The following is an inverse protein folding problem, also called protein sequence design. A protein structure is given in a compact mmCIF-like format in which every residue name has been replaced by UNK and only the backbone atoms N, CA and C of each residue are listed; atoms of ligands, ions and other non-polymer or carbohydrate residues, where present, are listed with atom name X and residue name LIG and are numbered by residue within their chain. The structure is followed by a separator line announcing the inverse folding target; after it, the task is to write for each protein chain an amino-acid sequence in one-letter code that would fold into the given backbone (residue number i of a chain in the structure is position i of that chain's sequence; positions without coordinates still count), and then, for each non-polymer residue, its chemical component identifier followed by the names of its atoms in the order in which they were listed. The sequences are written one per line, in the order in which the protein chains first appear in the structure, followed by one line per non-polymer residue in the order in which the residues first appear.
data_IF_000960935597
#
_entry.id   IF_000960935597
#
_cell.length_a   1.000
_cell.length_b   1.000
_cell.length_c   1.000
_cell.angle_alpha   90.00
_cell.angle_beta   90.00
_cell.angle_gamma   90.00
#
_symmetry.space_group_name_H-M   'P 1'
#
loop_
_entity.id
_entity.type
_entity.pdbx_description
1 polymer ?
#
# COMPACT_ATOMS: atom_id res chain seq x y z
N UNK A 1 2.77 17.27 50.73
CA UNK A 1 2.23 16.01 49.45
C UNK A 1 3.02 16.50 48.35
N UNK A 2 4.03 15.65 47.96
CA UNK A 2 5.41 15.75 47.75
C UNK A 2 5.16 16.63 45.52
N UNK A 3 4.69 17.57 44.92
CA UNK A 3 4.55 17.85 43.74
C UNK A 3 5.08 17.36 42.91
N UNK A 4 6.72 17.37 42.95
CA UNK A 4 7.46 16.73 42.10
C UNK A 4 7.35 15.50 42.03
N UNK A 5 6.62 14.32 42.72
CA UNK A 5 6.94 13.12 42.68
C UNK A 5 5.28 12.54 41.46
N UNK A 6 4.72 13.57 41.76
CA UNK A 6 3.86 13.13 41.06
C UNK A 6 3.45 13.87 39.42
N UNK A 7 4.55 15.22 39.10
CA UNK A 7 4.95 15.08 38.01
C UNK A 7 5.83 14.14 37.56
N UNK A 8 6.98 13.65 37.87
CA UNK A 8 7.83 12.47 37.75
C UNK A 8 6.80 11.27 37.32
N UNK A 9 5.90 10.91 37.59
CA UNK A 9 5.06 9.64 37.70
C UNK A 9 4.51 10.02 36.03
N UNK A 10 3.55 10.84 35.66
CA UNK A 10 2.84 11.52 34.79
C UNK A 10 4.07 11.67 33.15
N UNK A 11 5.17 12.50 33.33
CA UNK A 11 6.48 12.40 32.33
C UNK A 11 6.98 10.84 32.39
N UNK A 12 6.55 9.82 32.50
CA UNK A 12 7.30 8.20 32.50
C UNK A 12 6.02 7.69 31.34
N UNK A 13 4.76 7.95 32.01
CA UNK A 13 3.35 7.40 31.29
C UNK A 13 3.88 7.72 30.02
N UNK A 14 3.93 9.28 29.64
CA UNK A 14 4.02 9.61 28.01
C UNK A 14 4.85 8.85 27.14
N UNK A 15 6.00 8.32 27.55
CA UNK A 15 7.04 7.52 27.20
C UNK A 15 6.73 6.02 26.67
N UNK A 16 5.62 5.39 27.01
CA UNK A 16 5.43 4.07 27.35
C UNK A 16 4.15 3.31 25.53
N UNK A 17 3.54 4.93 25.14
CA UNK A 17 2.63 4.54 24.05
C UNK A 17 3.60 4.15 22.56
N UNK A 18 4.58 3.63 22.26
CA UNK A 18 5.21 3.81 21.30
C UNK A 18 5.35 2.52 20.77
N UNK A 19 4.68 1.60 21.07
CA UNK A 19 4.81 -0.25 20.79
C UNK A 19 4.56 0.03 19.24
N UNK A 20 5.72 0.55 18.62
CA UNK A 20 5.70 -0.37 16.79
C UNK A 20 4.93 -1.74 16.96
N UNK A 21 4.54 -2.16 16.68
CA UNK A 21 4.11 -4.01 16.45
C UNK A 21 4.84 -4.26 15.25
N UNK A 22 5.91 -4.77 15.73
CA UNK A 22 7.33 -5.34 14.76
C UNK A 22 6.62 -6.75 14.12
N UNK A 23 5.85 -6.78 13.29
CA UNK A 23 5.52 -7.63 12.02
C UNK A 23 6.51 -7.88 11.48
N UNK A 24 7.27 -8.92 12.06
CA UNK A 24 8.22 -10.05 10.85
C UNK A 24 7.15 -11.09 10.32
N UNK A 25 7.34 -11.59 9.42
CA UNK A 25 6.87 -12.35 8.56
C UNK A 25 7.33 -13.95 9.31
N UNK A 26 8.05 -13.84 10.54
CA UNK A 26 8.12 -15.20 11.11
C UNK A 26 7.36 -14.95 12.71
N UNK A 27 6.69 -13.24 12.93
CA UNK A 27 5.78 -13.13 14.05
C UNK A 27 4.20 -13.87 13.71
N UNK A 28 3.49 -13.85 14.92
CA UNK A 28 2.41 -14.73 15.15
C UNK A 28 0.84 -13.62 14.57
N UNK A 29 1.25 -12.20 13.92
CA UNK A 29 0.35 -11.98 13.29
C UNK A 29 -0.21 -12.24 11.83
N UNK A 30 -1.31 -12.77 11.56
CA UNK A 30 -1.52 -12.92 9.78
C UNK A 30 -1.39 -11.64 8.83
N UNK A 31 -0.73 -11.76 8.06
CA UNK A 31 -0.73 -10.56 6.96
C UNK A 31 -2.13 -11.35 5.88
N UNK A 32 -3.14 -10.71 5.86
CA UNK A 32 -3.85 -10.73 4.91
C UNK A 32 -4.16 -9.51 3.46
N UNK A 33 -3.70 -10.15 2.55
CA UNK A 33 -3.45 -9.72 1.18
C UNK A 33 -4.63 -10.15 0.01
N UNK A 34 -4.76 -8.97 0.09
CA UNK A 34 -6.16 -8.84 -1.51
C UNK A 34 -5.54 -8.93 -2.39
N UNK A 35 -5.93 -9.97 -3.62
CA UNK A 35 -5.11 -9.89 -4.68
C UNK A 35 -6.14 -9.44 -5.80
N UNK A 36 -5.58 -8.65 -6.97
CA UNK A 36 -6.17 -8.13 -8.16
C UNK A 36 -5.95 -8.68 -9.38
N UNK A 37 -6.11 -9.61 -10.01
CA UNK A 37 -5.37 -10.21 -11.59
C UNK A 37 -4.33 -10.93 -10.86
N UNK A 38 -3.40 -11.49 -11.73
CA UNK A 38 -2.73 -13.20 -11.46
C UNK A 38 -1.31 -12.56 -10.99
N UNK A 39 -1.45 -11.96 -9.71
CA UNK A 39 0.18 -11.34 -8.53
C UNK A 39 0.32 -12.87 -8.07
N UNK A 40 1.83 -12.63 -8.66
CA UNK A 40 2.52 -13.79 -8.00
C UNK A 40 2.38 -13.83 -6.26
N UNK A 41 2.15 -15.30 -5.82
CA UNK A 41 1.71 -15.59 -3.95
C UNK A 41 3.42 -16.14 -3.75
N UNK A 42 3.76 -15.82 -2.69
CA UNK A 42 4.37 -16.24 -1.89
C UNK A 42 4.33 -17.20 -0.46
N UNK A 43 4.82 -18.30 -0.47
CA UNK A 43 4.86 -19.07 0.99
C UNK A 43 5.67 -18.45 1.70
N UNK A 44 4.71 -18.06 3.02
CA UNK A 44 4.67 -17.59 4.22
C UNK A 44 3.70 -18.45 4.82
N UNK A 45 4.56 -18.66 6.55
CA UNK A 45 3.54 -19.23 7.05
C UNK A 45 2.35 -18.45 7.57
N UNK A 46 2.67 -17.12 7.81
CA UNK A 46 1.54 -16.18 8.41
C UNK A 46 1.03 -15.04 7.27
N UNK A 47 1.36 -15.38 5.96
CA UNK A 47 0.54 -14.40 4.75
C UNK A 47 -0.53 -15.61 4.33
N UNK A 48 -1.55 -14.87 4.33
CA UNK A 48 -3.01 -15.47 3.46
C UNK A 48 -2.97 -14.62 2.49
N UNK A 49 -3.50 -14.80 1.12
CA UNK A 49 -3.56 -14.29 0.18
C UNK A 49 -5.47 -14.43 -0.41
N UNK A 50 -6.52 -14.03 -0.77
CA UNK A 50 -7.31 -13.89 -1.43
C UNK A 50 -7.56 -12.94 -2.50
N UNK A 51 -8.32 -13.24 -3.21
CA UNK A 51 -8.33 -12.96 -4.52
C UNK A 51 -9.88 -12.06 -4.47
N UNK A 52 -9.87 -10.89 -5.11
CA UNK A 52 -10.69 -10.04 -5.44
C UNK A 52 -11.17 -9.78 -6.71
N UNK A 53 -12.17 -9.45 -7.04
CA UNK A 53 -12.53 -8.98 -8.56
C UNK A 53 -12.32 -7.54 -8.60
N UNK A 54 -11.97 -6.84 -9.96
CA UNK A 54 -11.54 -5.56 -9.99
C UNK A 54 -12.91 -4.60 -8.99
N UNK A 55 -14.20 -5.57 -9.76
CA UNK A 55 -15.65 -4.36 -9.65
C UNK A 55 -15.14 -4.57 -7.91
N UNK A 56 -15.17 -5.47 -7.19
CA UNK A 56 -15.74 -5.38 -6.17
C UNK A 56 -14.91 -4.41 -5.48
N UNK A 57 -13.69 -4.16 -6.06
CA UNK A 57 -13.16 -2.85 -5.10
C UNK A 57 -13.92 -1.83 -4.96
N UNK A 58 -15.01 -1.79 -5.57
CA UNK A 58 -15.69 -0.60 -5.48
C UNK A 58 -17.20 -0.78 -4.52
N UNK A 59 -17.29 -1.94 -4.50
CA UNK A 59 -18.49 -2.62 -3.69
C UNK A 59 -18.91 -3.02 -2.41
N UNK A 60 -17.72 -3.64 -2.11
CA UNK A 60 -17.22 -4.42 -0.53
C UNK A 60 -16.71 -3.15 0.56
N UNK A 61 -17.43 -3.22 1.23
CA UNK A 61 -17.19 -2.13 2.79
C UNK A 61 -16.18 -2.82 3.52
N UNK A 62 -16.25 -3.92 3.68
CA UNK A 62 -15.47 -4.85 4.59
C UNK A 62 -13.91 -5.12 4.17
N UNK A 63 -13.43 -4.54 2.99
CA UNK A 63 -12.20 -4.63 2.53
C UNK A 63 -10.76 -3.93 3.53
N UNK A 64 -11.12 -2.76 4.36
CA UNK A 64 -10.45 -2.32 5.22
C UNK A 64 -9.74 -3.12 6.13
N UNK A 65 -11.23 -4.11 6.70
CA UNK A 65 -11.03 -4.88 7.94
C UNK A 65 -10.77 -6.44 7.32
N UNK A 66 -10.59 -6.95 6.33
CA UNK A 66 -10.19 -8.07 5.57
C UNK A 66 -8.60 -8.33 5.07
N UNK A 67 -8.26 -7.19 4.97
CA UNK A 67 -6.91 -7.07 4.36
C UNK A 67 -6.43 -6.46 5.05
N UNK A 68 -4.84 -6.39 5.29
CA UNK A 68 -3.72 -5.84 5.55
C UNK A 68 -3.36 -4.66 4.23
N UNK A 69 -3.52 -5.10 3.09
CA UNK A 69 -3.31 -4.36 2.19
C UNK A 69 -3.24 -4.82 0.81
N UNK A 70 -3.78 -4.50 -0.41
CA UNK A 70 -4.51 -4.69 -1.96
C UNK A 70 -3.65 -4.59 -2.74
N UNK A 71 -2.90 -5.48 -3.10
CA UNK A 71 -2.10 -6.10 -4.24
C UNK A 71 -2.85 -6.34 -5.68
N UNK A 72 -2.55 -5.49 -7.18
CA UNK A 72 -3.06 -5.32 -8.03
C UNK A 72 -1.94 -5.34 -9.16
N UNK A 73 -2.07 -6.33 -9.82
CA UNK A 73 -1.98 -6.24 -11.10
C UNK A 73 -1.80 -5.52 -12.39
N UNK A 74 -0.49 -5.60 -13.16
CA UNK A 74 -0.69 -4.78 -14.11
C UNK A 74 -1.42 -4.53 -15.22
N UNK A 75 -1.99 -5.84 -15.80
CA UNK A 75 -3.16 -5.65 -16.59
C UNK A 75 -4.63 -5.32 -15.75
N UNK A 76 -4.51 -4.69 -14.67
CA UNK A 76 -5.78 -3.94 -14.12
C UNK A 76 -5.33 -2.58 -13.92
N UNK A 77 -4.45 -2.01 -14.41
CA UNK A 77 -3.76 -0.23 -13.94
C UNK A 77 -4.65 0.16 -15.28
N UNK A 78 -4.94 0.09 -16.12
CA UNK A 78 -5.83 0.85 -16.79
C UNK A 78 -7.02 1.47 -16.29
N UNK A 79 -7.69 0.33 -16.00
CA UNK A 79 -9.18 0.27 -14.74
C UNK A 79 -8.96 1.29 -13.60
N UNK A 80 -8.14 0.36 -12.82
CA UNK A 80 -7.97 1.28 -11.41
C UNK A 80 -7.43 2.22 -11.38
N UNK A 81 -6.53 3.22 -12.45
CA UNK A 81 -6.33 4.20 -12.60
C UNK A 81 -7.59 5.56 -13.16
N UNK A 82 -8.83 4.78 -13.53
CA UNK A 82 -9.86 5.54 -13.81
C UNK A 82 -10.47 6.20 -12.13
N UNK A 83 -11.14 7.13 -12.07
CA UNK A 83 -11.54 8.16 -11.25
C UNK A 83 -12.21 7.58 -10.17
N UNK A 84 -13.23 6.90 -10.37
CA UNK A 84 -13.99 5.94 -9.59
C UNK A 84 -12.84 5.11 -8.31
N UNK A 85 -12.12 4.16 -8.84
CA UNK A 85 -11.15 3.73 -8.17
C UNK A 85 -9.94 4.30 -7.36
N UNK A 86 -9.97 5.23 -7.61
CA UNK A 86 -9.02 6.46 -6.85
C UNK A 86 -9.57 7.37 -5.61
N UNK A 87 -10.71 7.31 -5.55
CA UNK A 87 -11.65 8.21 -4.75
C UNK A 87 -12.05 7.08 -3.79
N UNK A 88 -12.52 5.69 -4.14
CA UNK A 88 -12.62 4.64 -3.66
C UNK A 88 -10.93 4.43 -2.37
N UNK A 89 -9.79 4.24 -3.02
CA UNK A 89 -8.38 4.14 -2.61
C UNK A 89 -8.37 5.09 -1.47
N UNK A 90 -8.77 6.28 -1.56
CA UNK A 90 -8.57 7.40 -1.14
C UNK A 90 -9.67 7.04 0.44
N UNK A 91 -11.08 7.04 0.16
CA UNK A 91 -11.95 6.05 1.56
C UNK A 91 -11.40 5.30 1.98
N UNK A 92 -10.55 4.39 1.63
CA UNK A 92 -10.27 3.11 2.02
C UNK A 92 -9.12 3.18 3.10
N UNK A 93 -8.13 4.41 3.09
CA UNK A 93 -7.59 4.74 3.78
C UNK A 93 -6.60 3.20 4.13
N UNK A 94 -6.24 2.29 2.59
CA UNK A 94 -5.43 1.19 3.36
C UNK A 94 -4.45 1.15 2.11
N UNK A 95 -3.21 0.65 2.46
CA UNK A 95 -2.04 0.38 1.39
C UNK A 95 -2.58 0.05 0.31
N UNK A 96 -2.11 0.24 -1.09
CA UNK A 96 -2.70 -0.47 -2.22
C UNK A 96 -0.79 -0.15 -3.16
N UNK A 97 -1.30 -1.32 -3.58
CA UNK A 97 0.36 -1.88 -3.88
C UNK A 97 -0.18 -2.34 -5.17
N UNK A 98 0.26 -1.62 -6.51
CA UNK A 98 0.75 -2.34 -7.67
C UNK A 98 1.99 -2.45 -7.68
N UNK A 99 1.93 -3.43 -8.86
CA UNK A 99 3.20 -4.54 -8.55
C UNK A 99 2.93 -4.31 -9.96
N UNK A 100 4.83 -4.42 -10.19
CA UNK A 100 5.40 -4.71 -11.72
C UNK A 100 5.19 -3.93 -12.70
N UNK A 101 5.15 -2.18 -12.41
CA UNK A 101 4.83 -1.44 -12.76
C UNK A 101 5.74 -0.47 -13.60
N UNK A 102 5.59 -0.31 -14.92
CA UNK A 102 6.82 0.39 -15.94
C UNK A 102 6.79 1.85 -15.92
N UNK A 103 5.64 2.43 -15.14
CA UNK A 103 5.24 4.15 -14.82
C UNK A 103 5.09 4.30 -13.45
N UNK A 104 5.05 5.97 -12.76
CA UNK A 104 5.19 6.18 -11.52
C UNK A 104 3.74 6.12 -10.97
N UNK A 105 3.87 6.29 -9.79
CA UNK A 105 2.40 6.46 -8.87
C UNK A 105 0.93 7.59 -9.47
N UNK A 106 1.94 8.74 -10.61
CA UNK A 106 0.98 9.38 -11.11
C UNK A 106 -0.46 8.73 -11.46
N UNK A 107 -0.61 7.78 -12.16
CA UNK A 107 -2.10 7.35 -12.38
C UNK A 107 -2.81 6.73 -11.25
N UNK A 108 -2.52 6.77 -10.59
CA UNK A 108 -3.47 6.46 -9.20
C UNK A 108 -3.27 7.15 -8.34
N UNK A 109 -2.51 8.25 -8.45
CA UNK A 109 -3.85 9.62 -7.77
C UNK A 109 -4.74 10.57 -8.69
N UNK A 110 -5.23 11.10 -7.62
CA UNK A 110 -6.38 12.28 -8.19
C UNK A 110 -5.19 13.42 -8.45
N UNK A 111 -5.81 13.97 -9.75
CA UNK A 111 -5.09 15.21 -10.03
C UNK A 111 -5.65 16.17 -8.92
N UNK A 112 -4.74 16.99 -8.20
CA UNK A 112 -5.01 17.76 -6.93
C UNK A 112 -4.89 19.53 -7.93
N UNK A 113 -4.93 19.40 -9.38
CA UNK A 113 -4.29 21.12 -9.64
C UNK A 113 -5.37 20.97 -10.79
N UNK A 114 -6.83 21.31 -10.49
CA UNK A 114 -8.12 21.30 -11.80
C UNK A 114 -7.69 22.33 -13.18
N UNK A 115 -6.42 22.34 -13.07
CA UNK A 115 -6.83 23.47 -14.48
C UNK A 115 -5.94 23.00 -15.73
N UNK A 116 -7.21 22.30 -16.13
CA UNK A 116 -6.45 21.86 -18.04
C UNK A 116 -5.56 21.01 -18.18
N UNK A 117 -5.42 19.75 -17.53
CA UNK A 117 -5.07 18.74 -17.98
C UNK A 117 -6.41 17.39 -17.83
N UNK A 118 -6.85 17.01 -18.94
CA UNK A 118 -7.40 15.98 -18.96
C UNK A 118 -6.51 14.98 -18.43
N UNK A 119 -7.23 14.37 -17.75
CA UNK A 119 -6.24 13.28 -16.71
C UNK A 119 -6.13 11.39 -17.69
N UNK A 120 -4.77 11.28 -17.69
CA UNK A 120 -4.63 10.30 -18.48
C UNK A 120 -4.90 9.03 -17.66
N UNK A 121 -4.80 7.62 -18.86
CA UNK A 121 -4.75 6.55 -18.26
C UNK A 121 -3.59 6.24 -18.63
N UNK A 122 -3.27 4.92 -17.05
CA UNK A 122 -2.04 4.42 -17.24
C UNK A 122 -0.97 4.36 -18.07
N UNK A 123 -1.74 3.63 -19.76
CA UNK A 123 -1.03 3.58 -20.64
C UNK A 123 -0.71 4.59 -21.35
N UNK A 124 -1.25 5.78 -21.15
CA UNK A 124 -0.69 7.34 -21.14
C UNK A 124 0.48 8.01 -20.73
N UNK A 125 1.00 7.63 -19.98
CA UNK A 125 2.37 7.75 -18.86
C UNK A 125 3.48 6.95 -19.49
N UNK A 126 4.39 8.02 -19.64
CA UNK A 126 5.87 7.38 -19.79
C UNK A 126 7.29 7.97 -19.40
N UNK A 127 6.77 7.26 -18.11
CA UNK A 127 7.68 7.87 -17.11
C UNK A 127 8.80 7.26 -16.51
N UNK A 128 8.91 5.71 -16.36
CA UNK A 128 10.16 5.03 -16.07
C UNK A 128 10.47 3.95 -16.84
N UNK A 129 11.87 3.84 -17.29
CA UNK A 129 12.22 2.86 -18.41
C UNK A 129 12.48 1.28 -17.38
N UNK A 130 12.08 0.83 -15.77
CA UNK A 130 12.33 -0.07 -14.92
C UNK A 130 11.07 -0.79 -14.50
N UNK A 131 10.83 -1.58 -13.80
CA UNK A 131 9.81 -2.14 -13.78
C UNK A 131 10.02 -1.76 -11.94
N UNK A 132 8.88 -1.32 -11.00
CA UNK A 132 9.02 -1.28 -9.25
C UNK A 132 7.15 -2.14 -9.17
N UNK A 133 7.45 -2.01 -7.90
CA UNK A 133 6.09 -2.33 -7.13
C UNK A 133 6.01 -1.27 -6.52
N UNK A 134 5.06 -0.49 -6.61
CA UNK A 134 4.62 0.96 -6.46
C UNK A 134 3.83 0.66 -4.64
N UNK A 135 3.74 1.39 -3.42
CA UNK A 135 2.81 1.19 -2.20
C UNK A 135 2.45 2.47 -2.12
N UNK A 136 1.00 2.50 -2.08
CA UNK A 136 0.36 3.89 -2.01
C UNK A 136 -0.12 3.68 -1.22
N UNK A 137 -0.57 4.93 0.14
CA UNK A 137 -1.11 5.42 1.05
C UNK A 137 -1.81 6.26 0.79
N UNK A 138 -3.25 5.98 0.79
CA UNK A 138 -3.96 7.50 0.65
C UNK A 138 -4.29 8.27 2.18
N UNK A 139 -3.56 9.40 2.32
CA UNK A 139 -3.93 9.78 3.62
C UNK A 139 -5.07 10.96 3.66
N UNK A 140 -5.30 11.53 2.38
CA UNK A 140 -6.50 12.43 2.65
C UNK A 140 -6.89 12.43 1.00
N UNK A 141 -8.15 13.50 0.57
CA UNK A 141 -8.10 12.95 -1.04
C UNK A 141 -7.28 14.08 -1.93
N UNK A 142 -6.47 13.40 -2.65
CA UNK A 142 -5.62 14.00 -3.72
C UNK A 142 -4.35 13.67 -3.38
N UNK A 143 -4.15 13.23 -1.83
CA UNK A 143 -2.62 13.09 -1.14
C UNK A 143 -2.52 12.00 -1.36
N UNK A 144 -1.44 11.29 -1.45
CA UNK A 144 -1.35 9.59 -1.30
C UNK A 144 0.47 10.03 -1.11
N UNK A 145 0.92 9.17 -0.18
CA UNK A 145 2.12 9.05 0.32
C UNK A 145 2.84 7.42 -0.81
N UNK A 146 4.16 7.85 -1.42
CA UNK A 146 4.08 6.16 -2.25
C UNK A 146 5.46 5.77 -1.53
N UNK A 147 5.70 4.76 -2.08
CA UNK A 147 7.13 4.11 -1.90
C UNK A 147 7.31 3.03 -2.64
N UNK A 148 8.30 3.50 -3.25
CA UNK A 148 8.87 2.88 -4.55
C UNK A 148 9.77 1.67 -4.26
N UNK A 149 9.57 0.04 -4.50
CA UNK A 149 9.88 -1.40 -4.53
C UNK A 149 11.20 -1.15 -5.95
N UNK A 150 11.74 -1.05 -6.29
CA UNK A 150 12.92 -1.01 -7.44
C UNK A 150 13.45 -2.52 -7.80
N UNK A 151 12.83 -3.18 -8.81
CA UNK A 151 13.71 -4.33 -8.98
C UNK A 151 14.90 -4.44 -9.34
N UNK A 152 15.66 -4.92 -8.61
CA UNK A 152 17.07 -5.53 -9.50
C UNK A 152 17.06 -5.62 -11.33
N UNK A 153 18.13 -5.13 -11.83
CA UNK A 153 18.51 -4.75 -13.10
C UNK A 153 18.54 -6.53 -13.48
N UNK A 154 17.61 -6.76 -14.59
CA UNK A 154 17.02 -8.12 -15.10
C UNK A 154 15.94 -8.21 -14.11
N UNK A 155 15.62 -8.29 -13.28
CA UNK A 155 14.11 -8.45 -12.58
C UNK A 155 12.72 -7.89 -13.42
N UNK A 156 11.86 -8.70 -13.52
CA UNK A 156 10.45 -8.24 -14.41
C UNK A 156 9.11 -8.35 -13.74
N UNK A 157 9.74 -8.94 -12.35
CA UNK A 157 8.30 -9.42 -11.41
C UNK A 157 8.91 -9.04 -10.03
N UNK A 158 8.01 -8.71 -9.15
CA UNK A 158 7.68 -8.91 -7.68
C UNK A 158 8.90 -10.18 -7.62
N UNK A 159 9.60 -10.23 -6.36
CA UNK A 159 10.45 -11.26 -5.74
C UNK A 159 9.95 -11.41 -4.53
N UNK A 160 11.05 -12.74 -4.19
CA UNK A 160 10.20 -13.07 -2.62
C UNK A 160 10.60 -12.01 -1.47
N UNK A 161 12.30 -11.75 -1.59
CA UNK A 161 12.77 -10.60 -0.87
C UNK A 161 12.32 -9.00 -0.99
N UNK A 162 11.68 -8.93 -2.10
CA UNK A 162 11.05 -7.40 -2.66
C UNK A 162 9.79 -7.42 -1.79
N UNK A 163 9.02 -8.84 -1.51
CA UNK A 163 7.66 -8.85 -1.34
C UNK A 163 8.10 -8.80 0.47
N UNK A 164 8.98 -9.39 1.04
CA UNK A 164 9.55 -8.77 2.57
C UNK A 164 9.41 -7.41 2.81
N UNK A 165 10.59 -7.28 1.85
CA UNK A 165 10.20 -5.44 2.09
C UNK A 165 9.41 -4.90 2.09
N UNK A 166 8.29 -5.38 1.64
CA UNK A 166 7.27 -4.18 1.07
C UNK A 166 6.66 -4.51 2.29
N UNK A 167 6.38 -6.03 2.83
CA UNK A 167 5.62 -6.21 4.19
C UNK A 167 6.14 -5.14 5.30
N UNK A 168 7.35 -5.24 5.53
CA UNK A 168 8.07 -4.42 6.87
C UNK A 168 7.84 -3.01 6.49
N UNK A 169 7.97 -2.50 4.95
CA UNK A 169 7.60 -1.32 4.89
C UNK A 169 6.07 -0.79 5.32
N UNK A 170 4.96 -1.70 4.92
CA UNK A 170 3.49 -1.45 5.57
C UNK A 170 3.37 -1.60 6.89
N UNK A 171 4.74 -2.42 7.32
CA UNK A 171 4.37 -1.88 8.93
C UNK A 171 5.03 -0.99 9.46
N UNK A 172 6.18 -0.46 9.24
CA UNK A 172 6.91 0.52 9.82
C UNK A 172 8.14 -0.33 10.23
N UNK A 173 8.46 -1.78 9.55
CA UNK A 173 9.71 -2.07 10.38
C UNK A 173 10.93 -1.24 9.40
N UNK A 174 11.93 -0.90 9.67
CA UNK A 174 13.16 -0.50 9.42
C UNK A 174 14.43 -1.20 9.95
#
# INVERSE_FOLDING_TARGET
MNFYKLFLTVFVVLFISGCSKTISLESADTVNVGTVGTVKQFNFENVMYESINVKDLLKEEDLKTRFSFIMIDDDYFNSVSDIQYIERFETLQMPIVFVDSTKGHIPFMRESNQKVYKKKIYSEYNDHPNKATIMLRYTQPGLADGNFIWYEQHEDTLSKKNFEILVKEIYGEN
#
